data_IF_416786750698
#
_entry.id   IF_416786750698
#
_cell.length_a   1.000
_cell.length_b   1.000
_cell.length_c   1.000
_cell.angle_alpha   90.00
_cell.angle_beta   90.00
_cell.angle_gamma   90.00
#
_symmetry.space_group_name_H-M   'P 1'
#
loop_
_entity.id
_entity.type
_entity.pdbx_description
1 polymer ?
#
# COMPACT_ATOMS: atom_id res chain seq x y z
N UNK A 1 13.78 -21.76 35.96
CA UNK A 1 14.36 -22.80 35.30
C UNK A 1 12.96 -23.47 34.07
N UNK A 2 13.23 -22.95 32.92
CA UNK A 2 12.09 -23.72 31.77
C UNK A 2 12.52 -24.52 30.85
N UNK A 3 12.69 -25.84 31.30
CA UNK A 3 13.10 -26.45 30.04
C UNK A 3 12.24 -26.79 28.99
N UNK A 4 12.56 -25.96 27.90
CA UNK A 4 11.56 -26.10 26.84
C UNK A 4 12.92 -26.88 25.99
N UNK A 5 11.49 -28.31 25.44
CA UNK A 5 11.81 -29.25 24.69
C UNK A 5 11.99 -28.44 23.44
N UNK A 6 13.12 -28.90 22.94
CA UNK A 6 13.95 -28.20 22.10
C UNK A 6 13.62 -29.52 20.75
N UNK A 7 12.06 -29.71 20.37
CA UNK A 7 12.07 -30.45 19.13
C UNK A 7 12.10 -29.53 18.35
N UNK A 8 13.27 -28.97 17.53
CA UNK A 8 13.43 -28.45 16.10
C UNK A 8 12.49 -29.40 15.21
N UNK A 9 11.32 -28.98 15.05
CA UNK A 9 10.59 -29.36 14.03
C UNK A 9 11.35 -28.74 12.64
N UNK A 10 11.73 -29.63 11.70
CA UNK A 10 11.95 -29.30 10.56
C UNK A 10 11.07 -28.67 9.62
N UNK A 11 10.81 -27.14 9.48
CA UNK A 11 9.79 -26.22 8.78
C UNK A 11 9.55 -26.82 7.63
N UNK A 12 8.66 -27.34 7.30
CA UNK A 12 7.76 -27.68 6.55
C UNK A 12 8.18 -27.40 5.08
N UNK A 13 9.10 -27.46 3.75
CA UNK A 13 9.18 -27.06 3.39
C UNK A 13 7.79 -27.07 2.73
N UNK A 14 7.15 -25.56 1.99
CA UNK A 14 6.39 -25.24 0.91
C UNK A 14 6.35 -25.85 -0.58
N UNK A 15 5.64 -26.61 -0.75
CA UNK A 15 5.71 -26.81 -2.17
C UNK A 15 5.39 -25.93 -3.27
N UNK A 16 6.11 -25.99 -4.21
CA UNK A 16 6.31 -25.15 -5.78
C UNK A 16 4.55 -24.76 -6.26
N UNK A 17 4.40 -23.89 -6.54
CA UNK A 17 3.32 -23.19 -7.01
C UNK A 17 3.07 -24.07 -8.50
N UNK A 18 1.82 -24.49 -8.71
CA UNK A 18 1.72 -24.80 -10.13
C UNK A 18 0.81 -23.78 -10.93
N UNK A 19 1.14 -23.89 -11.83
CA UNK A 19 0.10 -22.11 -12.71
C UNK A 19 -1.28 -23.33 -13.29
N UNK A 20 -1.75 -22.50 -13.74
CA UNK A 20 -3.34 -22.80 -14.06
C UNK A 20 -3.59 -21.48 -15.51
N UNK A 21 -4.52 -21.81 -15.85
CA UNK A 21 -5.05 -20.99 -17.20
C UNK A 21 -6.47 -20.45 -16.81
N UNK A 22 -6.76 -19.83 -17.21
CA UNK A 22 -8.22 -18.72 -16.19
C UNK A 22 -9.50 -19.54 -17.57
N UNK A 23 -10.40 -20.34 -16.87
CA UNK A 23 -11.48 -20.84 -17.36
C UNK A 23 -12.43 -19.74 -17.79
N UNK A 24 -12.98 -19.89 -18.73
CA UNK A 24 -14.15 -18.87 -19.31
C UNK A 24 -13.82 -17.53 -19.60
N UNK A 25 -14.31 -16.84 -19.70
CA UNK A 25 -14.40 -15.26 -20.27
C UNK A 25 -14.16 -14.17 -19.44
N UNK A 26 -13.27 -13.51 -19.35
CA UNK A 26 -12.86 -12.36 -18.75
C UNK A 26 -14.18 -11.65 -18.48
N UNK A 27 -15.22 -11.28 -19.26
CA UNK A 27 -16.54 -10.72 -19.43
C UNK A 27 -17.49 -10.92 -18.04
N UNK A 28 -17.42 -12.40 -18.56
CA UNK A 28 -18.62 -13.19 -17.43
C UNK A 28 -18.25 -12.87 -15.92
N UNK A 29 -17.20 -12.51 -15.81
CA UNK A 29 -17.11 -12.14 -13.76
C UNK A 29 -17.70 -11.19 -13.53
N UNK A 30 -18.12 -10.39 -13.82
CA UNK A 30 -19.01 -9.26 -14.34
C UNK A 30 -20.53 -9.37 -13.84
N UNK A 31 -20.80 -10.65 -14.45
CA UNK A 31 -22.32 -11.19 -14.35
C UNK A 31 -22.16 -12.12 -13.31
N UNK A 32 -21.52 -13.54 -13.47
CA UNK A 32 -21.53 -14.77 -12.52
C UNK A 32 -20.84 -14.57 -11.49
N UNK A 33 -19.49 -14.01 -11.43
CA UNK A 33 -19.05 -14.15 -9.87
C UNK A 33 -20.07 -13.94 -8.96
N UNK A 34 -20.44 -14.12 -7.58
CA UNK A 34 -21.06 -14.05 -6.70
C UNK A 34 -20.48 -14.05 -5.44
N UNK A 35 -20.47 -12.89 -4.28
CA UNK A 35 -19.84 -13.48 -3.17
C UNK A 35 -20.31 -12.21 -2.51
N UNK A 36 -20.61 -12.26 -1.04
CA UNK A 36 -21.52 -11.20 -0.22
C UNK A 36 -20.76 -9.79 0.21
N UNK A 37 -21.33 -9.45 -0.17
CA UNK A 37 -21.25 -7.99 -0.01
C UNK A 37 -20.51 -7.21 -1.18
N UNK A 38 -20.46 -8.14 -2.03
CA UNK A 38 -19.32 -7.87 -3.51
C UNK A 38 -20.27 -7.39 -4.94
N UNK A 39 -20.20 -5.96 -4.96
CA UNK A 39 -20.36 -5.56 -6.31
C UNK A 39 -19.29 -5.75 -7.49
N UNK A 40 -19.60 -6.42 -8.53
CA UNK A 40 -18.57 -6.11 -9.91
C UNK A 40 -18.96 -5.05 -10.15
N UNK A 41 -18.18 -3.94 -10.97
CA UNK A 41 -18.42 -3.10 -11.50
C UNK A 41 -17.96 -2.88 -13.07
N UNK A 42 -16.90 -3.86 -13.20
CA UNK A 42 -16.30 -3.78 -14.42
C UNK A 42 -15.29 -5.01 -14.71
N UNK A 43 -15.52 -6.23 -15.38
CA UNK A 43 -14.40 -6.88 -15.82
C UNK A 43 -14.12 -7.24 -17.11
N UNK A 44 -13.30 -6.93 -17.50
CA UNK A 44 -12.52 -6.69 -19.10
C UNK A 44 -11.01 -7.28 -19.29
N UNK A 45 -10.77 -7.84 -20.60
CA UNK A 45 -9.99 -8.63 -20.87
C UNK A 45 -9.05 -7.37 -21.57
N UNK A 46 -7.47 -7.70 -21.01
CA UNK A 46 -6.72 -6.96 -21.52
C UNK A 46 -5.48 -7.56 -21.81
N UNK A 47 -5.27 -6.88 -23.33
CA UNK A 47 -3.77 -7.75 -24.10
C UNK A 47 -2.34 -7.97 -23.48
N UNK A 48 -1.76 -8.25 -23.56
CA UNK A 48 -0.62 -8.38 -23.14
C UNK A 48 -0.03 -7.18 -23.75
N UNK A 49 1.14 -6.38 -22.87
CA UNK A 49 2.23 -5.33 -23.11
C UNK A 49 1.83 -4.37 -22.02
N UNK A 50 1.95 -2.93 -22.17
CA UNK A 50 2.30 -2.26 -21.20
C UNK A 50 1.44 -1.58 -20.46
N UNK A 51 1.34 -1.44 -19.21
CA UNK A 51 -0.12 -1.12 -18.26
C UNK A 51 0.55 0.31 -17.72
N UNK A 52 -0.18 0.98 -18.32
CA UNK A 52 0.04 2.46 -17.76
C UNK A 52 0.22 2.81 -16.14
N UNK A 53 0.95 3.09 -15.15
CA UNK A 53 0.67 3.60 -14.26
C UNK A 53 0.41 5.22 -14.25
N UNK A 54 -0.84 5.54 -13.47
CA UNK A 54 -1.10 6.63 -13.18
C UNK A 54 -0.91 6.74 -11.71
N UNK A 55 0.30 7.11 -11.41
CA UNK A 55 0.89 7.26 -10.03
C UNK A 55 -0.22 8.93 -9.47
N UNK A 56 0.05 8.93 -8.16
CA UNK A 56 0.07 10.71 -7.95
C UNK A 56 0.07 11.41 -8.90
N UNK A 57 -0.39 12.32 -8.89
CA UNK A 57 -0.31 13.70 -9.95
C UNK A 57 0.58 14.03 -10.81
N UNK A 58 1.52 14.07 -10.48
CA UNK A 58 3.09 14.73 -10.71
C UNK A 58 4.15 13.23 -10.60
N UNK A 59 3.68 11.84 -10.66
CA UNK A 59 4.22 10.76 -10.82
C UNK A 59 5.15 10.33 -12.54
N UNK A 60 5.92 10.48 -13.00
CA UNK A 60 6.36 9.81 -14.27
C UNK A 60 4.95 8.91 -14.28
N UNK A 61 4.41 9.01 -15.80
CA UNK A 61 3.81 7.84 -16.41
C UNK A 61 4.76 6.42 -16.40
N UNK A 62 4.86 6.22 -15.92
CA UNK A 62 5.38 4.44 -16.24
C UNK A 62 4.44 3.58 -16.39
N UNK A 63 5.23 3.06 -17.44
CA UNK A 63 4.47 1.39 -17.75
C UNK A 63 4.89 0.01 -17.71
N UNK A 64 4.54 -0.81 -17.07
CA UNK A 64 5.14 -2.10 -16.94
C UNK A 64 4.43 -2.88 -17.56
N UNK A 65 5.33 -3.66 -18.55
CA UNK A 65 5.31 -4.97 -19.75
C UNK A 65 4.25 -5.82 -18.57
N UNK A 66 2.92 -6.19 -18.70
CA UNK A 66 1.92 -7.22 -18.11
C UNK A 66 1.67 -8.40 -19.16
N UNK A 67 1.55 -9.68 -18.71
CA UNK A 67 1.14 -10.87 -19.89
C UNK A 67 -0.29 -10.19 -19.97
N UNK A 68 -1.22 -11.16 -20.46
CA UNK A 68 -2.73 -10.62 -20.89
C UNK A 68 -2.99 -11.65 -19.61
N UNK A 69 -4.17 -11.06 -19.04
CA UNK A 69 -5.28 -10.69 -17.78
C UNK A 69 -6.36 -10.02 -18.31
N UNK A 70 -7.11 -10.36 -17.24
CA UNK A 70 -8.86 -10.32 -16.75
C UNK A 70 -8.40 -9.15 -15.72
N UNK A 71 -8.85 -7.41 -16.13
CA UNK A 71 -8.95 -6.66 -15.28
C UNK A 71 -10.57 -6.88 -14.99
N UNK A 72 -10.42 -7.11 -13.14
CA UNK A 72 -12.13 -6.62 -12.95
C UNK A 72 -11.78 -5.22 -11.43
N UNK A 73 -12.91 -4.66 -11.56
CA UNK A 73 -13.13 -3.98 -10.33
C UNK A 73 -14.23 -3.68 -9.91
N UNK A 74 -14.52 -3.61 -8.66
CA UNK A 74 -15.89 -3.38 -7.85
C UNK A 74 -15.88 -3.30 -6.50
N UNK A 75 -16.73 -3.11 -6.03
CA UNK A 75 -16.71 -2.45 -4.70
C UNK A 75 -17.55 -3.20 -3.66
N UNK A 76 -16.53 -3.45 -2.46
CA UNK A 76 -17.48 -4.27 -1.06
C UNK A 76 -17.85 -3.67 0.11
N UNK A 77 -19.25 -4.50 0.87
CA UNK A 77 -19.85 -3.56 1.36
C UNK A 77 -20.24 -2.21 1.91
N UNK A 78 -20.84 -2.24 0.67
CA UNK A 78 -21.40 -0.06 0.38
C UNK A 78 -22.23 -0.03 1.78
N UNK A 79 -21.92 0.95 2.25
CA UNK A 79 -22.98 1.38 3.36
C UNK A 79 -23.01 2.77 4.09
N UNK A 80 -24.01 3.58 4.81
CA UNK A 80 -23.69 4.38 4.91
C UNK A 80 -23.02 4.62 6.46
N UNK A 81 -22.40 5.76 6.38
CA UNK A 81 -21.22 5.74 8.04
C UNK A 81 -22.32 6.64 8.79
N UNK A 82 -21.73 6.90 9.79
CA UNK A 82 -22.05 7.71 11.57
C UNK A 82 -22.22 8.80 11.01
N UNK A 83 -20.69 9.56 10.09
CA UNK A 83 -20.81 10.81 9.90
C UNK A 83 -21.84 11.18 8.50
N UNK A 84 -22.69 10.38 8.25
CA UNK A 84 -23.88 10.94 6.85
C UNK A 84 -23.19 10.37 5.68
N UNK A 85 -21.53 10.29 5.62
CA UNK A 85 -21.23 9.89 4.56
C UNK A 85 -21.43 8.42 3.45
N UNK A 86 -21.48 8.06 2.40
CA UNK A 86 -21.13 6.99 1.79
C UNK A 86 -19.70 6.30 1.73
N UNK A 87 -19.70 4.56 2.17
CA UNK A 87 -18.81 4.05 2.14
C UNK A 87 -18.55 2.97 1.63
N UNK A 88 -17.61 2.40 1.03
CA UNK A 88 -17.51 0.91 0.82
C UNK A 88 -15.97 1.05 0.36
N UNK A 89 -15.44 -0.20 0.41
CA UNK A 89 -13.98 -0.87 -0.06
C UNK A 89 -13.73 -1.07 -1.33
N UNK A 90 -13.22 0.09 -2.22
CA UNK A 90 -13.02 -0.21 -3.91
C UNK A 90 -12.13 -1.13 -3.73
N UNK A 91 -12.10 -1.68 -4.88
CA UNK A 91 -10.59 -2.71 -5.16
C UNK A 91 -10.42 -2.99 -6.79
N UNK A 92 -9.87 -2.84 -7.38
CA UNK A 92 -9.28 -3.50 -8.45
C UNK A 92 -8.29 -4.58 -8.49
N UNK A 93 -8.42 -5.95 -9.32
CA UNK A 93 -7.84 -7.07 -9.10
C UNK A 93 -7.36 -7.23 -10.85
N UNK A 94 -6.13 -7.54 -10.97
CA UNK A 94 -5.55 -8.33 -12.14
C UNK A 94 -5.96 -9.84 -12.13
N UNK A 95 -6.08 -10.60 -13.00
CA UNK A 95 -5.77 -11.99 -12.71
C UNK A 95 -5.39 -12.39 -14.27
N UNK A 96 -4.09 -12.84 -14.38
CA UNK A 96 -3.48 -13.57 -15.56
C UNK A 96 -4.06 -14.87 -16.52
N UNK A 97 -4.18 -14.12 -18.03
CA UNK A 97 -4.39 -15.61 -18.38
C UNK A 97 -3.91 -17.03 -18.47
N UNK A 98 -2.80 -16.59 -18.13
CA UNK A 98 -2.07 -17.82 -17.83
C UNK A 98 -1.33 -17.82 -16.37
N UNK A 99 -1.87 -17.87 -15.23
CA UNK A 99 -1.37 -17.49 -13.92
C UNK A 99 -0.95 -18.29 -13.48
N UNK A 100 0.26 -18.29 -12.54
CA UNK A 100 1.80 -18.77 -12.18
C UNK A 100 1.37 -19.45 -10.72
N UNK A 101 -0.01 -19.53 -10.20
CA UNK A 101 -0.66 -20.41 -8.80
C UNK A 101 -0.40 -19.42 -7.34
N UNK A 102 -0.03 -18.13 -7.91
CA UNK A 102 0.09 -17.68 -6.90
C UNK A 102 -1.17 -16.17 -6.75
N UNK A 103 -1.19 -15.54 -5.61
CA UNK A 103 -1.63 -14.16 -5.21
C UNK A 103 -1.01 -13.45 -4.92
N UNK A 104 -1.26 -12.23 -5.07
CA UNK A 104 -0.13 -11.32 -4.19
C UNK A 104 -1.15 -9.92 -3.86
N UNK A 105 -1.54 -9.67 -2.85
CA UNK A 105 -2.25 -8.42 -1.78
C UNK A 105 -1.20 -6.93 -2.24
N UNK A 106 -1.21 -6.14 -3.04
CA UNK A 106 -0.81 -4.59 -2.94
C UNK A 106 -0.81 -3.54 -1.94
N UNK A 107 -0.30 -3.71 -0.98
CA UNK A 107 -0.60 -2.35 0.10
C UNK A 107 -0.77 -1.32 -0.32
N UNK A 108 -1.49 -0.34 -0.15
CA UNK A 108 -1.16 0.86 -0.56
C UNK A 108 -0.48 1.64 0.55
N UNK A 109 0.04 3.06 0.26
CA UNK A 109 0.40 4.06 0.71
C UNK A 109 -0.11 5.20 1.41
N UNK A 110 0.19 6.19 2.35
CA UNK A 110 -0.15 7.53 2.79
C UNK A 110 -1.82 6.97 3.48
N UNK A 111 -2.34 7.66 3.27
CA UNK A 111 -4.08 7.58 4.39
C UNK A 111 -4.89 6.61 3.22
N UNK A 112 -4.69 6.03 1.97
CA UNK A 112 -5.18 5.37 1.25
C UNK A 112 -5.65 5.94 0.23
N UNK A 113 -7.24 5.73 0.13
CA UNK A 113 -8.06 6.59 -0.25
C UNK A 113 -8.58 5.91 -1.53
N UNK A 114 -7.49 5.55 -2.52
CA UNK A 114 -7.41 5.45 -3.65
C UNK A 114 -7.08 4.16 -4.52
N UNK A 115 -8.01 3.36 -5.04
CA UNK A 115 -7.87 2.38 -5.51
C UNK A 115 -6.06 2.75 -6.02
N UNK A 116 -4.93 2.00 -6.05
CA UNK A 116 -4.03 2.66 -7.24
C UNK A 116 -4.14 0.89 -8.28
N UNK A 117 -2.88 1.40 -9.42
CA UNK A 117 -3.03 0.09 -10.26
C UNK A 117 -2.55 -1.01 -9.89
N UNK A 118 -2.91 -1.72 -9.88
CA UNK A 118 -2.67 -3.77 -8.95
C UNK A 118 -1.44 -4.33 -10.18
N UNK A 119 -0.54 -3.55 -10.21
CA UNK A 119 0.87 -4.08 -10.70
C UNK A 119 1.24 -5.34 -9.76
N UNK A 120 1.31 -4.88 -8.29
CA UNK A 120 2.04 -5.69 -7.75
C UNK A 120 3.68 -5.33 -7.11
N UNK A 121 3.78 -3.87 -7.43
CA UNK A 121 4.67 -2.86 -7.28
C UNK A 121 4.95 -3.01 -5.39
N UNK A 122 6.02 -3.09 -5.40
CA UNK A 122 6.91 -2.20 -4.18
C UNK A 122 7.57 -1.27 -3.24
N UNK A 123 7.08 -0.39 -4.31
CA UNK A 123 8.19 1.05 -4.48
C UNK A 123 9.57 0.79 -4.57
N UNK A 124 10.44 1.83 -4.39
CA UNK A 124 11.65 1.46 -4.46
C UNK A 124 12.46 1.08 -5.49
N UNK A 125 12.04 1.15 -6.77
CA UNK A 125 12.84 1.75 -8.25
C UNK A 125 12.82 -0.35 -8.62
N UNK A 126 12.17 -1.32 -8.70
CA UNK A 126 11.95 -2.27 -9.28
C UNK A 126 11.04 -1.75 -10.49
N UNK A 127 11.73 -2.44 -11.94
CA UNK A 127 11.24 -2.38 -12.93
C UNK A 127 9.98 -3.08 -13.57
N UNK A 128 9.94 -3.67 -12.45
CA UNK A 128 8.63 -5.19 -12.39
C UNK A 128 7.77 -5.15 -11.50
N UNK A 129 7.03 -5.73 -11.36
CA UNK A 129 5.78 -6.13 -10.30
C UNK A 129 5.39 -7.61 -10.34
N UNK A 130 4.15 -7.88 -9.08
CA UNK A 130 4.30 -9.45 -9.32
C UNK A 130 3.18 -9.72 -10.41
N UNK A 131 2.20 -9.04 -11.09
CA UNK A 131 1.48 -8.89 -12.04
C UNK A 131 2.26 -9.40 -13.25
N UNK A 132 3.35 -8.75 -13.71
CA UNK A 132 4.97 -9.49 -14.77
C UNK A 132 5.18 -10.89 -14.25
N UNK A 133 5.28 -11.31 -13.45
CA UNK A 133 5.62 -12.64 -12.61
C UNK A 133 4.50 -13.50 -13.25
N UNK A 134 3.25 -13.33 -13.12
CA UNK A 134 2.51 -14.00 -13.83
C UNK A 134 1.23 -13.78 -12.56
N UNK A 135 1.42 -13.41 -11.67
CA UNK A 135 0.12 -13.34 -9.92
C UNK A 135 -0.73 -12.90 -10.22
N UNK A 136 -1.71 -13.30 -9.93
CA UNK A 136 -3.28 -12.65 -9.63
C UNK A 136 -2.80 -11.41 -8.48
N UNK A 137 -3.36 -10.31 -8.79
CA UNK A 137 -2.93 -9.05 -7.79
C UNK A 137 -4.34 -8.25 -7.52
N UNK A 138 -4.58 -7.99 -5.88
CA UNK A 138 -5.46 -7.30 -5.89
C UNK A 138 -4.87 -5.89 -5.54
N UNK A 139 -5.26 -4.49 -5.78
CA UNK A 139 -5.08 -3.13 -4.36
C UNK A 139 -6.86 -2.83 -4.47
N UNK A 140 -6.58 -1.69 -3.31
CA UNK A 140 -7.60 -1.25 -2.59
C UNK A 140 -7.67 -0.03 -2.29
N UNK A 141 -8.59 0.94 -2.11
CA UNK A 141 -8.73 2.24 -1.30
C UNK A 141 -8.65 2.09 -0.28
N UNK A 142 -8.52 1.23 0.50
CA UNK A 142 -8.67 0.64 1.74
C UNK A 142 -10.37 1.23 2.59
N UNK A 143 -11.34 1.23 1.92
CA UNK A 143 -12.61 1.15 2.91
C UNK A 143 -12.96 2.69 2.27
N UNK A 144 -12.84 4.13 2.18
CA UNK A 144 -12.81 5.31 1.66
C UNK A 144 -12.72 5.74 0.84
N UNK A 145 -12.99 6.47 0.08
CA UNK A 145 -12.49 6.97 -1.41
C UNK A 145 -12.52 8.55 -1.25
N UNK A 146 -11.31 9.24 -2.25
CA UNK A 146 -11.17 10.23 -2.07
C UNK A 146 -9.42 10.86 -2.23
N UNK A 147 -9.26 12.03 -1.81
CA UNK A 147 -8.19 12.66 -1.77
C UNK A 147 -7.19 11.64 -0.37
N UNK A 148 -5.95 11.91 -0.17
CA UNK A 148 -5.44 11.04 0.76
C UNK A 148 -5.76 12.29 2.24
N UNK A 149 -6.58 12.02 2.58
CA UNK A 149 -7.19 13.22 4.39
C UNK A 149 -7.19 12.28 5.07
N UNK A 150 -7.64 13.08 6.23
CA UNK A 150 -8.17 11.85 7.16
C UNK A 150 -9.15 12.19 7.62
N UNK A 151 -10.28 12.65 6.71
CA UNK A 151 -11.75 12.94 6.86
C UNK A 151 -12.82 12.20 7.08
N UNK A 152 -12.06 10.81 6.80
CA UNK A 152 -12.81 9.24 6.82
C UNK A 152 -12.82 9.08 8.08
N UNK A 153 -11.87 9.55 9.20
CA UNK A 153 -11.77 9.52 10.93
C UNK A 153 -13.01 9.16 11.88
N UNK A 154 -13.58 10.19 10.72
CA UNK A 154 -14.71 10.69 11.22
C UNK A 154 -16.19 9.60 11.65
N UNK A 155 -16.33 8.39 10.90
CA UNK A 155 -16.75 7.35 10.89
C UNK A 155 -15.80 5.80 11.38
N UNK A 156 -16.34 5.45 12.58
CA UNK A 156 -15.19 4.02 12.94
C UNK A 156 -15.15 2.92 12.03
N UNK A 157 -16.34 2.93 11.77
CA UNK A 157 -16.05 1.49 10.41
C UNK A 157 -15.08 1.44 9.37
N UNK A 158 -14.91 3.14 9.13
CA UNK A 158 -14.10 3.59 7.57
C UNK A 158 -12.65 3.55 8.55
N UNK A 159 -12.24 3.72 9.74
CA UNK A 159 -10.88 3.49 10.38
C UNK A 159 -10.73 2.44 10.60
N UNK A 160 -11.42 1.12 10.79
CA UNK A 160 -11.53 0.03 11.04
C UNK A 160 -11.54 -0.90 9.74
N UNK A 161 -11.83 -0.29 8.73
CA UNK A 161 -10.94 -0.81 6.98
C UNK A 161 -10.15 -0.45 6.72
N UNK A 162 -9.61 0.87 7.17
CA UNK A 162 -8.20 1.24 6.95
C UNK A 162 -7.01 0.95 7.72
N UNK A 163 -7.49 0.40 8.85
CA UNK A 163 -6.64 -0.37 9.73
C UNK A 163 -6.05 -2.00 9.62
N UNK A 164 -7.35 -2.77 8.99
CA UNK A 164 -7.05 -3.87 9.10
C UNK A 164 -8.03 -4.46 7.97
N UNK A 165 -9.71 -4.11 8.14
CA UNK A 165 -10.71 -4.35 7.49
C UNK A 165 -10.62 -4.64 6.37
N UNK A 166 -10.32 -3.69 5.53
CA UNK A 166 -10.10 -4.11 4.25
C UNK A 166 -9.26 -5.21 3.70
N UNK A 167 -8.38 -5.52 4.12
CA UNK A 167 -7.45 -6.65 4.37
C UNK A 167 -7.94 -7.68 4.30
N UNK A 168 -9.05 -7.98 5.91
CA UNK A 168 -9.76 -8.90 6.26
C UNK A 168 -10.76 -9.20 5.09
N UNK A 169 -11.39 -8.71 4.96
CA UNK A 169 -12.35 -8.64 3.78
C UNK A 169 -12.14 -9.01 2.32
N UNK A 170 -11.56 -8.53 1.34
CA UNK A 170 -11.37 -8.57 0.47
C UNK A 170 -10.45 -10.08 0.34
N UNK A 171 -9.36 -10.51 1.27
CA UNK A 171 -8.37 -11.49 0.95
C UNK A 171 -9.26 -12.76 0.75
N UNK A 172 -10.26 -12.82 1.46
CA UNK A 172 -11.22 -14.60 1.01
C UNK A 172 -11.94 -14.16 -0.11
N UNK A 173 -12.19 -13.12 -0.75
CA UNK A 173 -13.56 -12.45 -1.52
C UNK A 173 -11.92 -12.88 -2.48
N UNK A 174 -11.12 -12.47 -2.89
CA UNK A 174 -9.86 -12.52 -3.72
C UNK A 174 -9.53 -13.94 -4.49
N UNK A 175 -9.41 -14.59 -2.99
CA UNK A 175 -8.89 -16.24 -3.15
C UNK A 175 -10.72 -17.10 -3.95
N UNK A 176 -11.30 -16.07 -3.30
CA UNK A 176 -12.81 -17.06 -4.11
C UNK A 176 -12.83 -16.38 -5.29
N UNK A 177 -12.54 -15.47 -5.92
CA UNK A 177 -12.43 -15.08 -7.69
C UNK A 177 -11.55 -16.22 -7.95
N UNK A 178 -10.16 -16.12 -7.52
CA UNK A 178 -9.43 -16.95 -8.03
C UNK A 178 -9.71 -18.52 -8.24
N UNK A 179 -10.12 -19.00 -7.34
CA UNK A 179 -10.89 -20.85 -7.58
C UNK A 179 -12.09 -20.66 -8.41
N UNK A 180 -13.05 -19.70 -8.56
CA UNK A 180 -13.82 -19.25 -9.50
C UNK A 180 -13.55 -19.85 -11.08
N UNK A 181 -12.49 -18.34 -11.01
CA UNK A 181 -11.70 -18.33 -12.56
C UNK A 181 -10.57 -19.71 -12.86
N UNK A 182 -9.74 -20.15 -11.92
CA UNK A 182 -8.51 -21.38 -11.92
C UNK A 182 -9.35 -22.26 -11.62
N UNK A 183 -10.17 -22.95 -10.90
CA UNK A 183 -10.48 -24.00 -10.75
C UNK A 183 -10.15 -24.13 -9.59
N UNK A 184 -9.02 -23.61 -8.94
CA UNK A 184 -8.18 -23.66 -7.56
C UNK A 184 -8.00 -22.64 -6.59
N UNK A 185 -7.96 -22.51 -5.76
CA UNK A 185 -7.33 -21.40 -4.55
C UNK A 185 -6.02 -21.63 -4.96
N UNK A 186 -5.68 -20.46 -4.54
CA UNK A 186 -3.72 -20.00 -4.70
C UNK A 186 -2.93 -21.09 -3.93
N UNK A 187 -1.93 -21.37 -4.76
CA UNK A 187 -0.98 -22.20 -3.72
C UNK A 187 -0.07 -21.31 -2.97
N UNK A 188 -0.23 -20.53 -3.27
CA UNK A 188 0.74 -19.08 -2.18
C UNK A 188 0.04 -17.97 -2.47
N UNK A 189 0.15 -17.49 -1.20
CA UNK A 189 -0.70 -16.45 -1.14
C UNK A 189 0.42 -15.11 0.03
N UNK A 190 0.83 -13.68 -1.04
CA UNK A 190 1.51 -12.74 -0.61
C UNK A 190 0.94 -11.65 -0.16
N UNK A 191 1.50 -10.77 0.66
CA UNK A 191 1.30 -9.38 0.96
C UNK A 191 2.37 -8.34 1.21
N UNK A 192 2.21 -7.19 0.25
CA UNK A 192 3.89 -5.94 0.90
C UNK A 192 3.21 -5.14 0.24
N UNK A 193 3.97 -3.89 0.71
CA UNK A 193 4.20 -2.64 0.31
C UNK A 193 5.11 -1.44 1.16
N UNK A 194 5.13 -0.31 0.60
CA UNK A 194 5.63 0.57 2.01
C UNK A 194 5.13 0.99 2.34
N UNK A 195 5.88 2.18 3.41
CA UNK A 195 5.30 2.94 4.08
C UNK A 195 3.85 2.66 5.09
N UNK A 196 2.66 2.96 4.48
CA UNK A 196 1.29 2.69 5.36
C UNK A 196 0.62 0.88 4.81
N UNK A 197 1.70 0.73 3.58
CA UNK A 197 1.65 -0.82 2.48
C UNK A 197 2.24 -1.90 3.90
N UNK A 198 3.30 -0.91 4.02
CA UNK A 198 4.15 -2.04 4.93
C UNK A 198 3.53 -1.83 6.55
N UNK A 199 2.89 -0.83 7.16
CA UNK A 199 1.77 -1.09 7.98
C UNK A 199 0.81 -1.96 7.85
N UNK A 200 -0.10 -2.22 6.74
CA UNK A 200 -1.04 -3.06 6.59
C UNK A 200 -0.45 -4.31 5.96
N UNK A 201 1.00 -4.68 5.98
CA UNK A 201 1.79 -6.01 6.09
C UNK A 201 1.82 -6.20 7.53
N UNK A 202 2.45 -5.55 8.07
CA UNK A 202 2.61 -6.16 9.55
C UNK A 202 1.74 -6.09 9.82
N UNK A 203 0.65 -5.35 9.84
CA UNK A 203 -0.99 -6.21 10.39
C UNK A 203 -1.50 -7.36 10.60
N UNK A 204 -1.51 -7.56 8.82
CA UNK A 204 -1.85 -9.22 8.42
C UNK A 204 -0.67 -9.90 8.86
N UNK A 205 0.73 -9.86 8.83
CA UNK A 205 1.38 -10.79 9.76
C UNK A 205 0.80 -11.03 11.25
N UNK A 206 0.54 -10.39 11.79
CA UNK A 206 -0.12 -10.53 12.93
C UNK A 206 -1.33 -10.92 13.75
N UNK A 207 -2.11 -10.40 12.58
CA UNK A 207 -4.00 -10.90 12.79
C UNK A 207 -4.17 -11.82 11.36
N UNK A 208 -3.26 -12.13 10.51
CA UNK A 208 -4.28 -12.81 9.01
C UNK A 208 -2.81 -14.07 8.53
N UNK A 209 -2.64 -15.09 10.04
CA UNK A 209 -1.63 -15.53 9.54
C UNK A 209 -1.53 -17.14 8.77
N UNK A 210 -3.17 -17.13 8.82
CA UNK A 210 -3.57 -18.40 7.97
C UNK A 210 -3.86 -17.91 6.75
N UNK A 211 -3.80 -16.41 6.36
CA UNK A 211 -4.11 -16.03 4.98
C UNK A 211 -2.56 -15.42 3.82
N UNK A 212 -1.67 -15.85 4.52
CA UNK A 212 -0.28 -15.24 3.58
C UNK A 212 0.71 -16.50 4.10
N UNK A 213 1.25 -16.70 3.46
CA UNK A 213 2.75 -17.67 2.89
C UNK A 213 4.03 -16.52 3.09
N UNK A 214 3.89 -15.46 2.60
CA UNK A 214 4.60 -14.04 2.56
C UNK A 214 4.44 -12.60 2.61
N UNK A 215 5.48 -12.49 3.42
CA UNK A 215 5.25 -10.80 3.87
C UNK A 215 6.03 -9.69 3.30
N UNK A 216 5.71 -9.08 2.64
CA UNK A 216 7.23 -8.05 2.04
C UNK A 216 7.01 -6.57 2.71
N UNK A 217 7.97 -6.55 3.44
CA UNK A 217 7.29 -5.15 4.53
C UNK A 217 7.94 -4.01 4.15
N UNK A 218 8.27 -3.22 3.50
CA UNK A 218 9.26 -1.94 3.31
C UNK A 218 8.51 -0.70 4.38
N UNK A 219 9.65 0.12 4.73
CA UNK A 219 9.43 1.03 5.81
C UNK A 219 8.12 1.40 6.80
N UNK A 220 7.77 0.24 7.22
CA UNK A 220 6.50 0.17 7.85
C UNK A 220 6.11 1.28 8.70
N UNK A 221 4.97 2.00 8.61
CA UNK A 221 4.24 3.19 9.86
C UNK A 221 3.56 2.30 10.96
N UNK A 222 4.25 1.17 10.99
CA UNK A 222 3.37 0.34 12.43
C UNK A 222 3.32 1.03 13.56
N UNK A 223 3.89 1.90 13.84
CA UNK A 223 3.03 3.21 14.87
C UNK A 223 2.94 4.59 14.37
N UNK A 224 2.02 4.37 13.48
CA UNK A 224 1.51 5.87 12.74
C UNK A 224 0.89 6.29 13.45
N UNK A 225 -0.18 6.06 14.48
CA UNK A 225 -0.86 7.11 15.25
C UNK A 225 0.57 8.34 15.98
N UNK A 226 1.93 7.70 16.30
CA UNK A 226 2.37 8.39 17.14
C UNK A 226 3.53 9.47 16.06
N UNK A 227 3.22 8.57 15.29
CA UNK A 227 4.23 9.84 13.89
C UNK A 227 3.45 11.41 14.21
N UNK A 228 1.82 10.52 13.60
CA UNK A 228 0.97 12.05 14.08
C UNK A 228 1.35 13.49 15.17
N UNK A 229 1.36 12.54 16.32
CA UNK A 229 2.01 13.42 17.67
C UNK A 229 3.34 14.00 16.96
N UNK A 230 4.39 12.89 16.23
CA UNK A 230 5.72 13.15 16.11
C UNK A 230 6.07 14.75 15.23
N UNK A 231 4.93 14.53 13.96
CA UNK A 231 4.72 16.08 13.44
C UNK A 231 4.10 17.15 13.99
N UNK A 232 3.39 16.59 15.09
CA UNK A 232 2.63 18.41 15.54
C UNK A 232 3.75 18.75 16.43
N UNK A 233 4.55 17.99 17.14
CA UNK A 233 5.16 18.58 18.23
C UNK A 233 6.61 19.29 17.42
N UNK A 234 7.53 17.89 16.16
CA UNK A 234 8.46 19.04 15.12
C UNK A 234 8.00 20.09 14.53
N UNK A 235 6.38 20.36 14.39
CA UNK A 235 6.74 21.47 13.56
C UNK A 235 6.68 22.62 14.25
N UNK A 236 6.27 22.48 15.82
CA UNK A 236 6.42 23.56 16.98
C UNK A 236 7.74 23.97 16.83
N UNK A 237 8.33 22.99 16.92
CA UNK A 237 10.08 23.03 17.59
C UNK A 237 10.35 24.33 15.45
N UNK A 238 10.19 23.70 14.74
CA UNK A 238 11.21 24.20 13.28
C UNK A 238 9.98 25.96 12.94
N UNK A 239 8.98 26.10 13.56
CA UNK A 239 7.91 27.02 14.08
C UNK A 239 8.80 27.74 14.70
N UNK A 240 9.69 27.60 15.76
CA UNK A 240 10.43 28.60 16.26
C UNK A 240 11.79 29.59 15.44
N UNK A 241 12.13 28.54 14.84
CA UNK A 241 13.21 28.79 14.03
C UNK A 241 12.79 29.61 12.43
N UNK A 242 11.32 29.51 12.20
CA UNK A 242 11.37 30.15 11.08
C UNK A 242 11.53 31.58 11.03
N UNK A 243 11.59 32.06 10.31
CA UNK A 243 11.73 33.82 9.90
C UNK A 243 10.30 34.43 9.96
N UNK A 244 10.52 35.18 10.59
CA UNK A 244 9.35 35.98 10.84
C UNK A 244 8.81 36.80 10.20
N UNK A 245 9.92 37.88 9.27
CA UNK A 245 9.54 38.52 8.79
C UNK A 245 10.52 38.81 6.80
N UNK A 246 10.19 39.02 5.86
CA UNK A 246 8.81 39.93 5.82
C UNK A 246 7.23 38.45 5.85
N UNK A 247 6.29 38.38 6.76
CA UNK A 247 5.54 37.28 6.58
C UNK A 247 4.77 36.91 5.34
N UNK A 248 4.93 37.78 4.35
CA UNK A 248 4.13 37.59 2.94
C UNK A 248 4.78 36.91 2.36
N UNK A 249 6.33 36.43 2.82
CA UNK A 249 7.52 35.50 2.12
C UNK A 249 7.76 34.28 3.22
N UNK A 250 6.95 34.20 4.16
CA UNK A 250 7.09 33.05 5.29
C UNK A 250 5.63 32.82 5.85
N UNK A 251 4.59 32.97 5.11
CA UNK A 251 3.21 32.19 5.47
C UNK A 251 2.30 31.13 3.96
N UNK A 252 1.56 30.23 4.65
CA UNK A 252 1.23 29.04 3.68
C UNK A 252 -0.63 29.75 4.47
N UNK A 253 -1.47 29.42 3.11
CA UNK A 253 -2.72 28.81 3.36
C UNK A 253 -2.92 27.86 4.00
N UNK A 254 -3.86 27.67 5.35
CA UNK A 254 -4.32 25.93 5.58
C UNK A 254 -5.00 25.38 4.68
N UNK A 255 -4.36 24.37 4.39
CA UNK A 255 -5.10 23.76 3.74
C UNK A 255 -6.71 23.13 3.27
N UNK A 256 -6.87 23.31 4.53
CA UNK A 256 -8.76 23.09 4.97
C UNK A 256 -8.85 24.19 5.41
N UNK A 257 -8.55 25.44 5.80
CA UNK A 257 -9.36 26.58 6.27
C UNK A 257 -8.89 27.82 5.37
N UNK A 258 -8.95 27.75 4.12
CA UNK A 258 -7.70 28.68 3.82
C UNK A 258 -7.84 30.57 4.01
N UNK A 259 -8.47 30.73 4.52
CA UNK A 259 -8.77 32.03 5.36
C UNK A 259 -7.98 32.01 6.58
N UNK A 260 -7.21 30.78 7.07
CA UNK A 260 -5.84 30.79 8.20
C UNK A 260 -4.67 30.83 7.42
N UNK A 261 -4.03 31.62 7.81
CA UNK A 261 -2.28 31.64 7.38
C UNK A 261 -1.56 30.68 8.70
N UNK A 262 -0.58 30.02 7.65
CA UNK A 262 -0.02 29.08 8.63
C UNK A 262 1.58 29.92 8.62
N UNK A 263 2.58 29.79 9.34
CA UNK A 263 4.07 29.81 9.29
C UNK A 263 4.93 29.22 8.25
N UNK A 264 5.38 29.25 7.39
CA UNK A 264 6.01 28.09 6.63
C UNK A 264 6.98 27.58 7.67
N UNK A 265 6.94 26.52 8.08
CA UNK A 265 8.26 25.90 8.61
C UNK A 265 9.60 25.19 8.01
N UNK A 266 8.62 25.40 6.39
CA UNK A 266 10.19 25.00 6.10
C UNK A 266 11.71 25.95 5.25
N UNK A 267 11.19 26.83 6.18
CA UNK A 267 12.50 28.40 6.11
C UNK A 267 12.80 28.06 7.26
N UNK A 268 12.39 27.31 8.42
CA UNK A 268 12.63 27.24 10.00
C UNK A 268 14.41 26.60 9.63
N UNK A 269 14.46 25.63 8.65
CA UNK A 269 15.84 24.70 8.41
C UNK A 269 15.71 24.27 7.03
N UNK A 270 16.24 25.21 6.71
CA UNK A 270 15.80 25.35 4.88
C UNK A 270 17.31 23.96 4.42
N UNK A 271 16.92 24.41 2.70
CA UNK A 271 17.94 23.20 1.96
C UNK A 271 19.97 23.26 2.35
N UNK A 272 19.97 24.74 2.52
CA UNK A 272 21.11 24.75 2.91
C UNK A 272 21.45 24.61 4.07
N UNK A 273 21.05 24.81 5.02
CA UNK A 273 21.40 24.37 6.59
C UNK A 273 20.99 23.07 6.70
N UNK A 274 20.34 22.41 6.06
CA UNK A 274 20.22 20.95 5.92
C UNK A 274 21.50 20.20 5.24
N UNK A 275 21.47 20.88 3.88
CA UNK A 275 23.11 20.26 3.21
C UNK A 275 24.43 20.18 4.36
N UNK A 276 24.47 21.88 5.39
CA UNK A 276 26.05 21.64 6.27
C UNK A 276 25.95 20.79 7.18
N UNK A 277 24.05 20.59 7.72
CA UNK A 277 24.25 19.23 8.81
C UNK A 277 24.56 17.91 7.87
N UNK A 278 24.31 17.51 6.97
CA UNK A 278 24.60 16.08 6.17
C UNK A 278 25.78 16.12 5.73
N UNK A 279 26.84 17.29 5.69
CA UNK A 279 27.85 17.10 5.51
C UNK A 279 28.60 16.70 6.69
N UNK A 280 28.51 17.64 7.86
CA UNK A 280 29.01 17.38 8.85
C UNK A 280 28.52 15.79 9.42
N UNK A 281 27.54 15.52 9.37
CA UNK A 281 27.42 13.77 9.59
C UNK A 281 28.17 12.87 8.46
N UNK A 282 28.29 13.21 7.56
CA UNK A 282 29.56 12.34 6.48
C UNK A 282 30.77 12.52 7.08
N UNK A 283 30.96 14.04 7.24
CA UNK A 283 32.53 14.08 8.11
C UNK A 283 32.92 13.21 8.81
N UNK A 284 31.73 12.85 9.65
CA UNK A 284 31.79 11.93 11.13
C UNK A 284 31.72 11.20 10.73
N UNK A 285 30.99 10.08 10.23
CA UNK A 285 30.54 8.70 10.04
C UNK A 285 30.41 8.10 9.11
N UNK A 286 30.21 8.80 7.92
CA UNK A 286 30.70 7.86 6.33
C UNK A 286 32.09 6.58 6.58
N UNK A 287 33.25 7.29 7.10
CA UNK A 287 34.11 6.10 7.27
C UNK A 287 34.00 4.82 8.14
N UNK A 288 32.31 5.50 8.72
CA UNK A 288 32.83 4.35 10.38
C UNK A 288 32.23 2.88 9.46
N UNK A 289 32.04 2.96 8.32
CA UNK A 289 31.55 1.47 8.02
C UNK A 289 32.68 0.66 7.19
N UNK A 290 33.61 1.66 6.70
CA UNK A 290 35.20 1.32 6.22
C UNK A 290 35.22 2.05 4.81
N UNK A 291 33.90 2.79 4.17
CA UNK A 291 34.14 3.11 2.83
C UNK A 291 34.10 4.65 3.00
N UNK A 292 34.59 5.54 2.23
CA UNK A 292 34.27 6.96 2.51
C UNK A 292 33.56 7.05 0.80
N UNK A 293 32.00 6.92 1.00
CA UNK A 293 31.32 7.02 -0.45
C UNK A 293 29.89 7.58 -0.38
N UNK A 294 29.99 8.30 0.55
CA UNK A 294 28.54 9.51 1.26
C UNK A 294 27.68 8.61 1.23
N UNK A 295 27.67 7.82 1.81
CA UNK A 295 26.62 6.80 3.26
C UNK A 295 27.00 7.25 4.19
N UNK A 296 26.11 6.84 5.23
CA UNK A 296 26.23 6.03 6.70
C UNK A 296 25.53 4.56 6.63
N UNK A 297 26.61 3.46 6.66
CA UNK A 297 26.06 2.33 6.21
C UNK A 297 25.86 1.20 8.28
N UNK A 298 26.99 2.29 8.98
CA UNK A 298 27.78 2.01 10.51
C UNK A 298 26.25 2.68 11.21
N UNK A 299 25.00 3.15 11.40
CA UNK A 299 25.00 4.12 12.65
C UNK A 299 25.14 3.84 13.85
#
# INVERSE_FOLDING_TARGET
>A
MHTGDKTQGTATQLKAAAPAAMSGKCDDIAVKFKYDNVRISSSVAVAAGAVAVSGAPNAPKTAYAAPAHCLVKGVMDERKGADGKNYAIGFEMRLPMQWNGRFYYQANGGLDGSVQVALGALGGGPLTGALHQGFSVISSDAGHAGNQNPSFGGDPEARQNYGYGAVAKLTPMAKNLIATVYGKAPDRSYIGGCSNGGRHTMVAASRFTDQYDGYLVGAPGYRLPQAALAQVWGSGQWKDLAPETPLAASSLNHPFVPNVKLTDISLGFNADDRQIVANAILAKCDALDGATDGMVQNV
#
